data_IF_914914800326
#
_entry.id   IF_914914800326
#
_cell.length_a   1.000
_cell.length_b   1.000
_cell.length_c   1.000
_cell.angle_alpha   90.00
_cell.angle_beta   90.00
_cell.angle_gamma   90.00
#
_symmetry.space_group_name_H-M   'P 1'
#
loop_
_entity.id
_entity.type
_entity.pdbx_description
1 polymer ?
#
# COMPACT_ATOMS: atom_id res chain seq x y z
N UNK A 1 -17.77 -29.16 24.96
CA UNK A 1 -18.59 -29.49 23.35
C UNK A 1 -18.22 -28.19 22.50
N UNK A 2 -16.98 -28.34 22.20
CA UNK A 2 -16.63 -26.91 21.35
C UNK A 2 -17.71 -27.67 20.14
N UNK A 3 -18.33 -26.54 19.60
CA UNK A 3 -19.10 -26.87 18.22
C UNK A 3 -18.71 -26.86 17.18
N UNK A 4 -18.59 -27.72 16.00
CA UNK A 4 -17.58 -27.97 15.30
C UNK A 4 -17.84 -26.77 14.41
N UNK A 5 -16.41 -26.37 13.94
CA UNK A 5 -16.57 -25.21 13.28
C UNK A 5 -17.74 -24.98 11.70
N UNK A 6 -18.13 -24.14 10.77
CA UNK A 6 -18.29 -24.27 10.09
C UNK A 6 -17.41 -24.88 8.76
N UNK A 7 -17.46 -25.05 7.47
CA UNK A 7 -16.59 -25.35 6.57
C UNK A 7 -16.04 -24.10 6.28
N UNK A 8 -17.01 -22.99 6.07
CA UNK A 8 -16.35 -21.76 5.64
C UNK A 8 -15.48 -21.14 6.88
N UNK A 9 -16.09 -21.36 8.05
CA UNK A 9 -14.77 -20.42 9.42
C UNK A 9 -13.83 -21.63 9.40
N UNK A 10 -13.40 -22.61 9.01
CA UNK A 10 -12.01 -23.37 8.95
C UNK A 10 -11.87 -23.46 7.57
N UNK A 11 -11.96 -22.86 6.11
CA UNK A 11 -11.27 -22.08 5.43
C UNK A 11 -10.66 -20.81 6.26
N UNK A 12 -11.69 -19.85 6.28
CA UNK A 12 -10.90 -19.11 6.12
C UNK A 12 -10.18 -18.87 7.58
N UNK A 13 -10.27 -19.97 8.29
CA UNK A 13 -9.03 -19.43 9.73
C UNK A 13 -7.77 -20.35 9.07
N UNK A 14 -7.49 -20.86 8.62
CA UNK A 14 -7.22 -21.63 7.40
C UNK A 14 -6.18 -20.86 6.81
N UNK A 15 -6.57 -20.07 6.26
CA UNK A 15 -6.49 -18.98 4.79
C UNK A 15 -5.63 -17.84 5.58
N UNK A 16 -6.32 -17.53 6.95
CA UNK A 16 -5.48 -16.30 7.64
C UNK A 16 -3.97 -16.94 8.18
N UNK A 17 -4.10 -17.94 8.50
CA UNK A 17 -3.07 -18.28 9.33
C UNK A 17 -1.63 -19.13 7.94
N UNK A 18 -2.37 -19.14 6.86
CA UNK A 18 -1.26 -19.77 5.68
C UNK A 18 -1.11 -17.98 5.10
N UNK A 19 -1.64 -17.13 4.99
CA UNK A 19 -1.26 -15.77 4.43
C UNK A 19 -0.41 -15.04 5.78
N UNK A 20 -0.93 -15.11 7.07
CA UNK A 20 0.58 -14.81 7.63
C UNK A 20 1.47 -15.53 7.99
N UNK A 21 2.15 -16.49 7.74
CA UNK A 21 3.15 -17.46 7.51
C UNK A 21 3.50 -16.67 6.17
N UNK A 22 3.17 -17.76 4.98
CA UNK A 22 3.56 -17.62 3.73
C UNK A 22 3.07 -16.26 2.84
N UNK A 23 2.74 -15.40 3.21
CA UNK A 23 1.91 -14.11 2.61
C UNK A 23 0.89 -14.64 1.64
N UNK A 24 0.43 -13.85 1.01
CA UNK A 24 -0.39 -13.70 -0.30
C UNK A 24 0.03 -14.39 -1.14
N UNK A 25 1.03 -14.29 -1.45
CA UNK A 25 1.51 -14.03 -2.85
C UNK A 25 1.88 -15.60 -2.71
N UNK A 26 2.39 -16.51 -2.00
CA UNK A 26 2.76 -17.54 -1.94
C UNK A 26 1.67 -18.54 -1.23
N UNK A 27 0.68 -18.50 -0.96
CA UNK A 27 -0.20 -19.52 -0.17
C UNK A 27 -1.32 -19.77 -1.60
N UNK A 28 -0.71 -21.01 -1.95
CA UNK A 28 -2.03 -21.17 -2.85
C UNK A 28 -3.42 -21.58 -2.34
N UNK A 29 -4.57 -22.00 -3.50
CA UNK A 29 -5.80 -22.27 -3.14
C UNK A 29 -5.61 -23.81 -2.49
N UNK A 30 -4.35 -24.74 -2.98
CA UNK A 30 -3.82 -26.07 -2.37
C UNK A 30 -3.67 -26.46 -1.77
N UNK A 31 -2.96 -25.04 -1.20
CA UNK A 31 -2.42 -25.47 0.68
C UNK A 31 -3.09 -24.91 1.64
N UNK A 32 -4.27 -24.23 1.33
CA UNK A 32 -5.41 -23.87 1.83
C UNK A 32 -6.37 -24.86 2.20
N UNK A 33 -6.62 -25.60 1.14
CA UNK A 33 -7.91 -26.58 1.09
C UNK A 33 -7.11 -27.94 1.35
N UNK A 34 -5.98 -28.29 1.36
CA UNK A 34 -5.13 -28.92 2.18
C UNK A 34 -5.21 -29.35 3.84
N UNK A 35 -4.80 -28.00 4.14
CA UNK A 35 -4.73 -27.56 6.05
C UNK A 35 -5.97 -27.82 6.15
N UNK A 36 -7.15 -26.67 5.76
CA UNK A 36 -8.47 -27.22 5.91
C UNK A 36 -9.12 -28.37 5.87
N UNK A 37 -8.45 -29.34 5.48
CA UNK A 37 -8.98 -30.95 4.88
C UNK A 37 -10.65 -30.44 4.43
N UNK A 38 -10.56 -29.84 3.18
CA UNK A 38 -11.94 -29.56 2.14
C UNK A 38 -11.00 -30.03 1.00
N UNK A 39 -12.34 -30.15 0.11
CA UNK A 39 -11.42 -29.73 -1.43
C UNK A 39 -11.85 -28.62 -2.55
N UNK A 40 -10.96 -28.69 -3.44
CA UNK A 40 -11.11 -27.02 -3.93
C UNK A 40 -12.69 -26.66 -4.74
N UNK A 41 -13.26 -27.43 -5.13
CA UNK A 41 -14.58 -27.21 -4.93
C UNK A 41 -15.38 -26.58 -3.91
N UNK A 42 -15.30 -26.56 -2.74
CA UNK A 42 -15.72 -25.82 -1.43
C UNK A 42 -15.04 -24.49 -1.11
N UNK A 43 -13.45 -24.20 -1.82
CA UNK A 43 -13.36 -22.90 -2.15
C UNK A 43 -14.20 -21.85 -3.31
N UNK A 44 -14.69 -22.58 -4.27
CA UNK A 44 -15.08 -21.98 -5.62
C UNK A 44 -16.29 -21.95 -4.85
N UNK A 45 -17.26 -22.97 -4.69
CA UNK A 45 -18.55 -23.10 -3.69
C UNK A 45 -19.29 -21.59 -2.69
N UNK A 46 -18.18 -21.77 -2.15
CA UNK A 46 -18.44 -20.50 -0.51
C UNK A 46 -17.98 -19.67 -0.65
N UNK A 47 -16.56 -19.31 -1.62
CA UNK A 47 -15.88 -18.13 -1.96
C UNK A 47 -15.68 -17.54 -3.31
N UNK A 48 -16.39 -18.50 -4.21
CA UNK A 48 -16.00 -17.98 -5.56
C UNK A 48 -14.58 -18.15 -6.35
N UNK A 49 -13.74 -17.15 -5.65
CA UNK A 49 -12.42 -16.99 -6.28
C UNK A 49 -11.35 -16.97 -5.02
N UNK A 50 -10.16 -16.83 -4.93
CA UNK A 50 -9.24 -16.52 -4.16
C UNK A 50 -9.20 -15.55 -3.75
N UNK A 51 -9.54 -14.24 -4.99
CA UNK A 51 -9.16 -12.94 -4.63
C UNK A 51 -10.87 -12.67 -3.39
N UNK A 52 -11.64 -13.33 -3.99
CA UNK A 52 -12.97 -13.27 -2.62
C UNK A 52 -12.83 -14.34 -1.45
N UNK A 53 -11.80 -14.80 -1.57
CA UNK A 53 -11.27 -15.31 -0.14
C UNK A 53 -10.62 -14.71 0.43
N UNK A 54 -9.50 -13.93 -0.64
CA UNK A 54 -8.80 -12.61 0.07
C UNK A 54 -9.41 -11.35 0.60
N UNK A 55 -10.70 -11.43 0.07
CA UNK A 55 -11.81 -10.23 0.83
C UNK A 55 -12.00 -10.40 1.78
N UNK A 56 -12.76 -11.59 2.00
CA UNK A 56 -13.69 -12.28 3.05
C UNK A 56 -12.16 -12.04 4.23
N UNK A 57 -11.02 -12.66 4.37
CA UNK A 57 -9.93 -12.31 5.15
C UNK A 57 -9.87 -10.60 5.22
N UNK A 58 -9.85 -9.66 4.53
CA UNK A 58 -9.59 -8.50 4.91
C UNK A 58 -11.11 -7.81 5.61
N UNK A 59 -11.88 -8.28 5.19
CA UNK A 59 -13.07 -8.00 6.19
C UNK A 59 -13.46 -8.48 7.46
N UNK A 60 -12.84 -9.73 7.62
CA UNK A 60 -12.86 -10.36 9.31
C UNK A 60 -11.99 -9.42 10.15
N UNK A 61 -10.65 -8.30 9.28
CA UNK A 61 -10.66 -7.48 10.58
C UNK A 61 -10.99 -6.08 9.86
N UNK A 62 -11.29 -5.61 8.91
CA UNK A 62 -11.66 -3.80 8.80
C UNK A 62 -12.85 -3.92 9.10
N UNK A 63 -14.14 -5.08 9.38
CA UNK A 63 -15.37 -4.65 9.60
C UNK A 63 -15.41 -4.53 11.17
N UNK A 64 -14.52 -5.15 12.01
CA UNK A 64 -14.70 -4.78 13.28
C UNK A 64 -13.82 -3.48 13.67
N UNK A 65 -12.92 -3.32 12.91
CA UNK A 65 -11.90 -2.09 12.99
C UNK A 65 -12.55 -0.70 12.65
N UNK A 66 -13.19 -0.89 11.25
CA UNK A 66 -14.21 -0.03 11.19
C UNK A 66 -15.46 0.51 12.03
N UNK A 67 -16.05 -0.67 12.03
CA UNK A 67 -17.06 -0.19 13.50
C UNK A 67 -16.62 0.03 14.69
N UNK A 68 -15.76 -0.29 15.44
CA UNK A 68 -14.73 0.43 16.29
C UNK A 68 -14.32 1.72 16.34
N UNK A 69 -13.79 1.94 15.03
CA UNK A 69 -13.38 3.10 15.10
C UNK A 69 -14.94 4.53 14.94
N UNK A 70 -15.42 4.24 14.27
CA UNK A 70 -16.55 5.02 13.98
C UNK A 70 -17.49 5.14 14.76
N UNK A 71 -17.86 4.34 15.99
CA UNK A 71 -18.47 4.21 17.23
C UNK A 71 -17.13 5.36 18.53
N UNK A 72 -16.19 5.09 18.19
CA UNK A 72 -15.55 5.99 18.86
C UNK A 72 -15.83 7.50 18.51
N UNK A 73 -15.39 7.76 17.58
CA UNK A 73 -15.88 8.87 17.03
C UNK A 73 -17.28 9.34 16.94
N UNK A 74 -18.00 9.06 17.12
CA UNK A 74 -19.45 9.13 17.52
C UNK A 74 -19.35 9.25 18.99
N UNK A 75 -18.99 8.39 20.02
CA UNK A 75 -18.94 8.85 21.20
C UNK A 75 -17.99 10.18 21.80
N UNK A 76 -17.21 10.75 20.78
CA UNK A 76 -16.18 11.89 20.81
C UNK A 76 -17.16 12.77 19.94
N UNK A 77 -17.54 13.19 19.19
CA UNK A 77 -18.70 14.14 18.89
C UNK A 77 -19.52 14.15 19.72
N UNK A 78 -20.16 13.67 20.37
CA UNK A 78 -20.86 13.50 21.54
C UNK A 78 -20.64 14.15 22.48
N UNK A 79 -19.58 14.36 22.89
CA UNK A 79 -18.75 14.45 24.14
C UNK A 79 -18.33 16.04 23.74
N UNK A 80 -17.85 16.71 24.84
CA UNK A 80 -17.30 17.98 24.85
C UNK A 80 -15.70 17.79 24.71
N UNK A 81 -15.46 16.72 24.62
CA UNK A 81 -13.77 16.45 24.54
C UNK A 81 -13.11 16.48 23.72
N UNK A 82 -12.30 17.45 23.30
CA UNK A 82 -11.43 18.16 22.09
C UNK A 82 -10.14 16.54 21.93
N UNK A 83 -10.36 16.26 20.88
CA UNK A 83 -9.35 14.72 20.91
C UNK A 83 -8.27 15.53 20.12
N UNK A 84 -6.88 15.35 20.65
CA UNK A 84 -5.38 15.43 20.23
C UNK A 84 -5.43 15.02 18.81
N UNK A 85 -4.05 15.11 17.88
CA UNK A 85 -3.83 14.41 17.17
C UNK A 85 -3.31 13.11 17.55
N UNK A 86 -2.50 12.87 18.83
CA UNK A 86 -2.50 11.63 19.02
C UNK A 86 -3.36 10.80 19.71
N UNK A 87 -4.60 11.20 20.24
CA UNK A 87 -5.64 10.55 20.50
C UNK A 87 -6.25 9.66 19.47
N UNK A 88 -6.44 10.62 18.24
CA UNK A 88 -6.44 9.93 17.14
C UNK A 88 -5.49 9.02 16.36
N UNK A 89 -4.20 9.15 16.32
CA UNK A 89 -3.64 8.05 16.09
C UNK A 89 -3.80 6.64 16.90
N UNK A 90 -3.76 7.27 18.32
CA UNK A 90 -4.34 5.96 19.21
C UNK A 90 -5.23 5.02 19.20
N UNK A 91 -6.67 5.95 18.63
CA UNK A 91 -7.72 5.45 18.39
C UNK A 91 -7.65 4.34 17.23
N UNK A 92 -7.01 5.16 16.10
CA UNK A 92 -7.13 3.80 15.09
C UNK A 92 -5.98 2.71 15.42
N UNK A 93 -5.08 2.76 16.20
CA UNK A 93 -4.20 1.59 16.90
C UNK A 93 -5.00 0.78 17.70
N UNK A 94 -5.66 1.55 18.69
CA UNK A 94 -6.85 0.88 19.36
C UNK A 94 -8.05 -0.54 18.63
N UNK A 95 -8.13 0.58 18.08
CA UNK A 95 -9.47 -0.14 17.26
C UNK A 95 -9.11 -1.55 16.19
N UNK A 96 -7.43 -1.16 15.31
CA UNK A 96 -7.01 -2.18 15.26
C UNK A 96 -6.50 -3.23 16.02
N UNK A 97 -5.49 -3.56 17.10
CA UNK A 97 -5.46 -3.97 17.74
C UNK A 97 -7.02 -4.63 18.49
N UNK A 98 -7.75 -4.38 18.74
CA UNK A 98 -9.00 -4.99 18.90
C UNK A 98 -9.39 -5.99 17.87
N UNK A 99 -9.25 -5.09 16.41
CA UNK A 99 -9.92 -6.43 15.56
C UNK A 99 -9.36 -7.32 15.21
N UNK A 100 -8.07 -7.67 15.68
CA UNK A 100 -6.96 -8.85 15.83
C UNK A 100 -6.47 -9.39 16.57
N UNK A 101 -7.40 -9.13 17.76
CA UNK A 101 -6.99 -9.69 19.39
C UNK A 101 -7.01 -11.00 19.31
N UNK A 102 -8.13 -11.91 18.18
CA UNK A 102 -8.27 -12.94 18.36
C UNK A 102 -7.50 -14.04 17.46
N UNK A 103 -6.89 -13.48 16.64
CA UNK A 103 -5.40 -13.91 15.91
C UNK A 103 -4.20 -13.79 16.69
N UNK A 104 -3.28 -15.06 17.07
CA UNK A 104 -1.88 -14.60 17.56
C UNK A 104 -0.95 -13.81 16.36
N UNK A 105 -1.20 -13.93 14.96
CA UNK A 105 0.14 -12.88 14.43
C UNK A 105 -1.04 -11.94 13.64
N UNK A 106 -2.57 -11.63 14.06
CA UNK A 106 -3.17 -10.42 13.75
C UNK A 106 -3.02 -9.47 12.83
N UNK A 107 -1.79 -8.64 13.82
CA UNK A 107 -1.17 -7.47 13.55
C UNK A 107 -0.40 -7.54 12.65
N UNK A 108 0.16 -8.81 12.03
CA UNK A 108 1.30 -8.95 10.95
C UNK A 108 0.57 -9.21 10.17
N UNK A 109 -0.41 -10.04 10.23
CA UNK A 109 -1.76 -10.17 8.88
C UNK A 109 -2.56 -8.95 8.12
N UNK A 110 -2.65 -8.13 9.16
CA UNK A 110 -3.33 -6.98 9.05
C UNK A 110 -2.37 -6.05 8.46
N UNK A 111 -1.05 -6.23 8.63
CA UNK A 111 -0.27 -5.20 7.79
C UNK A 111 0.26 -5.86 6.42
N UNK A 112 0.28 -7.05 6.24
CA UNK A 112 0.53 -7.60 5.11
C UNK A 112 -0.47 -7.17 4.67
N UNK A 113 -2.22 -7.32 4.41
CA UNK A 113 -3.12 -6.87 3.68
C UNK A 113 -2.82 -5.30 3.60
N UNK A 114 -2.23 -4.52 4.22
CA UNK A 114 -2.49 -3.00 4.49
C UNK A 114 -1.20 -2.77 3.00
N UNK A 115 0.15 -3.71 2.82
CA UNK A 115 1.03 -3.87 1.69
C UNK A 115 0.32 -4.47 1.00
N UNK A 116 -0.13 -5.75 0.74
CA UNK A 116 -0.81 -6.08 -0.55
C UNK A 116 -1.70 -5.02 -1.21
N UNK A 117 -2.48 -4.01 -0.76
CA UNK A 117 -3.40 -3.29 -1.26
C UNK A 117 -2.54 -2.23 -1.59
N UNK A 118 -1.49 -1.80 -1.18
CA UNK A 118 -0.47 -0.59 -1.64
C UNK A 118 0.64 -1.23 -2.50
N UNK A 119 1.28 -1.98 -2.29
CA UNK A 119 2.47 -2.25 -3.22
C UNK A 119 2.02 -3.40 -4.43
N UNK A 120 1.21 -4.47 -4.28
CA UNK A 120 0.78 -4.79 -4.83
C UNK A 120 0.54 -3.74 -6.48
N UNK A 121 0.80 -4.61 -7.97
CA UNK A 121 0.43 -4.11 -8.97
C UNK A 121 -0.99 -4.86 -9.26
N UNK A 122 -1.63 -5.50 -8.40
CA UNK A 122 -2.75 -5.61 -8.14
C UNK A 122 -3.87 -4.72 -7.92
N UNK A 123 -4.84 -3.94 -8.62
CA UNK A 123 -5.42 -3.37 -7.50
C UNK A 123 -6.74 -3.68 -7.34
N UNK A 124 -7.29 -4.95 -7.59
CA UNK A 124 -7.94 -5.74 -7.09
C UNK A 124 -9.44 -5.69 -5.47
N UNK A 125 -7.77 -5.95 -4.78
CA UNK A 125 -7.60 -6.36 -3.43
C UNK A 125 -8.07 -4.27 -3.06
N UNK A 126 -7.06 -3.14 -3.25
CA UNK A 126 -7.70 -1.23 -2.91
C UNK A 126 -8.40 -1.40 -3.53
N UNK A 127 -9.25 -1.92 -4.80
CA UNK A 127 -10.66 -1.55 -5.41
C UNK A 127 -11.79 -1.72 -4.11
N UNK A 128 -11.57 -3.01 -3.84
CA UNK A 128 -12.50 -3.43 -3.26
C UNK A 128 -12.97 -3.05 -1.54
N UNK A 129 -11.19 -2.61 -1.31
CA UNK A 129 -11.06 -1.50 0.33
C UNK A 129 -11.80 -0.49 0.16
N UNK A 130 -11.79 0.11 -1.28
CA UNK A 130 -12.06 1.57 -1.51
C UNK A 130 -13.91 1.67 -1.47
N UNK A 131 -14.22 0.94 -2.22
CA UNK A 131 -15.49 0.70 -2.07
C UNK A 131 -16.59 0.03 -0.63
N UNK A 132 -16.16 -0.69 -0.13
CA UNK A 132 -16.38 -1.18 0.91
C UNK A 132 -16.22 -0.41 2.69
N UNK A 133 -14.65 0.73 2.83
CA UNK A 133 -14.65 0.69 3.77
C UNK A 133 -14.23 2.15 3.28
N UNK A 134 -14.24 2.84 2.27
CA UNK A 134 -13.59 4.44 1.69
C UNK A 134 -13.86 5.28 2.18
N UNK A 135 -15.32 5.06 3.09
CA UNK A 135 -16.18 6.50 3.52
C UNK A 135 -16.12 6.22 4.98
N UNK A 136 -15.55 5.27 6.47
CA UNK A 136 -15.08 5.27 7.13
C UNK A 136 -13.80 5.78 7.12
N UNK A 137 -12.50 5.48 6.31
CA UNK A 137 -11.29 6.32 6.29
C UNK A 137 -11.29 7.53 5.83
N UNK A 138 -12.61 7.74 5.34
CA UNK A 138 -12.52 9.37 4.87
C UNK A 138 -12.73 10.19 6.07
N UNK A 139 -13.71 9.49 6.65
CA UNK A 139 -14.50 10.69 8.09
C UNK A 139 -13.16 11.01 9.07
N UNK A 140 -12.40 9.57 9.20
CA UNK A 140 -11.30 9.04 10.06
C UNK A 140 -9.85 10.24 9.78
N UNK A 141 -9.70 10.65 7.85
CA UNK A 141 -9.16 11.44 7.50
C UNK A 141 -9.21 12.88 7.55
N UNK A 142 -10.72 12.88 8.05
CA UNK A 142 -11.21 14.62 8.02
C UNK A 142 -10.82 15.10 9.14
N UNK A 143 -11.37 13.97 10.31
CA UNK A 143 -10.61 14.32 11.61
C UNK A 143 -9.43 14.36 11.67
N UNK A 144 -8.23 13.88 11.49
CA UNK A 144 -7.67 13.95 11.35
C UNK A 144 -6.69 15.18 10.78
N UNK A 145 -7.06 15.77 9.71
CA UNK A 145 -7.15 16.57 9.08
C UNK A 145 -6.82 18.16 9.89
N UNK A 146 -8.37 17.87 10.45
CA UNK A 146 -8.93 18.92 11.68
C UNK A 146 -8.23 19.39 12.68
N UNK A 147 -6.93 18.45 12.87
CA UNK A 147 -5.91 18.88 13.74
C UNK A 147 -4.53 19.04 13.15
N UNK A 148 -4.26 19.51 12.10
CA UNK A 148 -3.22 19.85 11.57
C UNK A 148 -3.66 20.70 9.91
N UNK A 149 -3.94 21.93 10.56
CA UNK A 149 -4.79 22.90 9.64
C UNK A 149 -3.39 23.68 9.15
N UNK A 150 -2.67 23.85 9.21
CA UNK A 150 -1.50 24.28 8.35
C UNK A 150 -1.20 23.56 7.68
N UNK A 151 -1.18 22.64 7.35
CA UNK A 151 -0.86 21.41 6.33
C UNK A 151 -1.57 22.24 5.14
N UNK A 152 -1.06 21.75 3.80
CA UNK A 152 -1.46 21.69 2.71
C UNK A 152 -2.36 20.40 2.17
N UNK A 153 -3.39 20.62 1.08
CA UNK A 153 -3.82 18.71 1.36
C UNK A 153 -2.80 18.17 0.55
N UNK A 154 -1.96 18.45 -0.32
CA UNK A 154 -0.66 17.80 -1.14
C UNK A 154 0.02 16.70 -0.02
N UNK A 155 0.48 18.18 1.21
CA UNK A 155 0.92 17.70 2.44
C UNK A 155 0.82 16.84 3.78
N UNK A 156 -0.47 16.65 3.52
CA UNK A 156 -1.36 16.14 4.21
C UNK A 156 -1.57 14.75 3.60
N UNK A 157 -1.69 14.72 2.67
CA UNK A 157 -2.01 13.50 1.92
C UNK A 157 -0.85 12.58 1.48
N UNK A 158 0.49 13.28 1.70
CA UNK A 158 2.04 12.61 1.75
C UNK A 158 1.88 12.19 2.80
N UNK A 159 1.69 12.60 4.23
CA UNK A 159 2.06 12.68 5.17
C UNK A 159 0.83 11.46 6.05
N UNK A 160 -0.06 11.02 5.53
CA UNK A 160 -0.75 9.84 5.58
C UNK A 160 -0.22 8.52 4.73
N UNK A 161 0.27 8.87 3.44
CA UNK A 161 0.86 7.47 3.46
C UNK A 161 2.22 7.07 3.88
N UNK A 162 3.34 8.38 4.22
CA UNK A 162 4.00 8.09 4.96
C UNK A 162 3.74 7.20 6.49
N UNK A 163 2.83 7.87 6.54
CA UNK A 163 2.48 7.14 8.27
C UNK A 163 2.01 5.64 7.74
N UNK A 164 1.59 5.23 6.59
CA UNK A 164 1.54 3.86 5.94
C UNK A 164 2.31 3.12 5.60
N UNK A 165 3.40 3.52 5.66
CA UNK A 165 5.08 2.80 5.07
C UNK A 165 5.60 3.16 6.49
N UNK A 166 5.63 3.97 7.81
CA UNK A 166 6.32 3.53 9.28
C UNK A 166 5.71 2.62 9.81
N UNK A 167 4.04 2.63 9.45
CA UNK A 167 3.30 1.20 10.25
C UNK A 167 3.67 -0.12 9.70
N UNK A 168 4.10 0.05 8.43
CA UNK A 168 3.76 -1.40 7.63
C UNK A 168 5.18 -2.65 7.93
N UNK A 169 6.35 -1.29 8.15
CA UNK A 169 7.45 -2.40 7.92
C UNK A 169 7.73 -2.79 9.74
N UNK A 170 7.53 -2.49 10.48
CA UNK A 170 7.99 -2.87 11.85
C UNK A 170 7.37 -3.47 12.55
N UNK A 171 5.77 -3.38 12.13
CA UNK A 171 4.39 -4.08 12.41
C UNK A 171 4.57 -5.06 11.64
N UNK A 172 4.38 -5.53 10.43
CA UNK A 172 4.06 -7.00 9.56
C UNK A 172 5.43 -7.49 10.17
N UNK A 173 6.56 -6.91 10.23
CA UNK A 173 8.04 -7.93 10.93
C UNK A 173 8.72 -7.58 12.09
N UNK A 174 7.37 -7.41 13.24
CA UNK A 174 7.78 -6.93 14.50
C UNK A 174 8.94 -8.36 15.19
N UNK A 175 8.21 -9.36 14.87
CA UNK A 175 9.47 -10.22 15.81
C UNK A 175 10.97 -10.58 14.78
N UNK A 176 11.04 -10.40 14.09
CA UNK A 176 12.55 -10.60 12.77
C UNK A 176 13.12 -8.76 13.91
N UNK A 177 12.50 -7.99 13.86
CA UNK A 177 13.10 -6.76 14.15
C UNK A 177 13.03 -6.10 15.73
N UNK A 178 12.54 -7.26 16.37
CA UNK A 178 12.43 -7.19 17.73
C UNK A 178 14.00 -8.52 17.88
N UNK A 179 13.86 -9.43 17.47
CA UNK A 179 14.91 -10.27 17.75
C UNK A 179 16.53 -9.82 17.15
N UNK A 180 16.49 -8.89 16.04
CA UNK A 180 17.85 -7.78 15.79
C UNK A 180 17.87 -6.53 16.93
N UNK A 181 16.75 -6.31 17.56
CA UNK A 181 17.39 -5.26 18.47
C UNK A 181 17.95 -6.35 19.84
N UNK A 182 17.66 -7.35 20.03
CA UNK A 182 17.69 -7.88 21.03
C UNK A 182 19.62 -8.65 20.86
N UNK A 183 19.91 -9.02 19.76
CA UNK A 183 21.06 -9.08 19.00
C UNK A 183 21.58 -8.07 18.87
N UNK A 184 21.76 -6.85 18.72
CA UNK A 184 22.35 -5.52 18.57
C UNK A 184 22.59 -4.32 19.87
N UNK A 185 21.46 -4.86 20.49
CA UNK A 185 21.29 -4.17 21.50
C UNK A 185 21.15 -4.96 22.94
N UNK A 186 20.97 -5.85 23.00
CA UNK A 186 20.28 -6.59 24.52
C UNK A 186 19.22 -6.17 24.75
N UNK A 187 18.50 -5.47 24.02
CA UNK A 187 16.94 -4.88 24.03
C UNK A 187 16.00 -5.84 23.61
N UNK A 188 14.49 -5.81 23.85
CA UNK A 188 13.35 -6.09 22.97
C UNK A 188 12.52 -5.52 23.21
N UNK A 189 11.91 -4.78 22.41
CA UNK A 189 10.63 -3.83 22.60
C UNK A 189 9.59 -5.18 21.99
N UNK A 190 8.26 -4.40 22.92
CA UNK A 190 6.99 -5.14 22.74
C UNK A 190 6.26 -4.73 22.15
N UNK A 191 5.71 -5.25 21.07
CA UNK A 191 4.31 -4.78 20.18
C UNK A 191 3.94 -3.09 21.04
N UNK A 192 3.59 -3.13 22.11
CA UNK A 192 2.77 -2.32 22.54
C UNK A 192 3.99 -0.76 22.70
N UNK A 193 5.04 -1.29 22.82
CA UNK A 193 5.99 0.10 23.21
C UNK A 193 6.25 0.34 21.90
N UNK A 194 6.72 -0.43 20.68
CA UNK A 194 6.49 -0.09 19.18
C UNK A 194 5.63 0.62 18.84
N UNK A 195 4.10 0.46 19.56
CA UNK A 195 3.24 1.38 18.71
C UNK A 195 3.12 2.88 19.64
N UNK A 196 3.41 2.74 20.88
CA UNK A 196 3.67 4.11 21.51
C UNK A 196 4.84 4.92 20.92
N UNK A 197 6.03 4.07 20.76
CA UNK A 197 7.16 5.01 19.64
C UNK A 197 6.65 6.08 18.33
N UNK A 198 5.71 4.54 17.96
CA UNK A 198 4.83 4.93 16.55
C UNK A 198 4.61 5.96 16.80
N UNK A 199 3.32 6.24 17.31
CA UNK A 199 2.42 7.28 17.56
C UNK A 199 2.98 8.63 17.76
N UNK A 200 4.23 8.96 18.92
CA UNK A 200 5.33 9.67 19.10
C UNK A 200 5.63 10.21 17.85
N UNK A 201 6.44 9.32 16.74
CA UNK A 201 7.05 9.49 15.19
C UNK A 201 6.06 10.17 14.55
N UNK A 202 4.81 9.69 14.84
CA UNK A 202 4.09 10.42 13.48
C UNK A 202 3.50 11.50 13.95
N UNK A 203 3.21 11.69 15.01
CA UNK A 203 2.53 12.74 15.54
C UNK A 203 3.44 14.06 15.07
N UNK A 204 4.86 13.59 15.65
CA UNK A 204 6.00 14.89 15.24
C UNK A 204 6.07 15.19 14.12
N UNK A 205 5.85 14.09 12.67
CA UNK A 205 5.74 13.97 11.51
C UNK A 205 4.30 14.85 11.14
N UNK A 206 3.48 14.43 11.80
CA UNK A 206 2.22 15.18 11.15
C UNK A 206 2.40 16.97 11.52
N UNK A 207 3.38 17.44 12.73
CA UNK A 207 3.54 18.54 13.14
C UNK A 207 4.26 19.20 12.53
N UNK A 208 5.71 18.30 11.46
CA UNK A 208 6.94 18.97 11.72
C UNK A 208 6.39 20.42 10.18
N UNK A 209 7.45 21.98 10.46
CA UNK A 209 6.97 22.42 9.40
C UNK A 209 6.91 22.16 7.75
N UNK A 210 6.24 22.25 6.80
CA UNK A 210 6.29 22.00 5.63
C UNK A 210 7.30 23.07 4.94
N UNK A 211 8.72 23.29 4.43
CA UNK A 211 9.21 24.29 4.10
C UNK A 211 8.73 23.67 2.75
N UNK A 212 7.95 23.46 1.81
CA UNK A 212 7.62 23.21 0.72
C UNK A 212 7.26 24.73 0.27
N UNK A 213 7.59 25.90 0.57
CA UNK A 213 7.63 27.01 -0.33
C UNK A 213 8.60 26.88 -1.57
N UNK A 214 8.02 25.99 -2.79
CA UNK A 214 8.17 25.76 -3.67
C UNK A 214 9.92 25.26 -3.62
N UNK A 215 9.64 23.85 -4.37
CA UNK A 215 10.86 22.74 -4.31
C UNK A 215 11.82 24.27 -5.03
N UNK A 216 12.90 24.36 -4.39
CA UNK A 216 14.15 24.90 -5.29
C UNK A 216 14.55 23.71 -5.95
N UNK A 217 14.30 24.01 -7.63
CA UNK A 217 14.43 23.20 -8.80
C UNK A 217 16.20 22.51 -8.62
N UNK A 218 17.09 23.23 -7.77
CA UNK A 218 18.43 22.71 -7.38
C UNK A 218 18.47 21.68 -6.12
N UNK A 219 17.67 21.49 -5.63
CA UNK A 219 17.67 20.60 -4.52
C UNK A 219 19.08 19.66 -5.02
N UNK A 220 19.86 18.87 -3.87
CA UNK A 220 21.16 18.10 -4.29
C UNK A 220 20.56 17.10 -5.15
N UNK A 221 19.41 16.17 -4.94
CA UNK A 221 18.75 15.04 -5.73
C UNK A 221 18.74 15.97 -7.22
N UNK A 222 18.15 17.11 -7.64
CA UNK A 222 17.87 17.49 -8.82
C UNK A 222 19.31 17.95 -9.54
N UNK A 223 20.12 18.49 -8.78
CA UNK A 223 21.67 18.30 -9.55
C UNK A 223 22.18 17.43 -9.52
N UNK A 224 21.95 16.44 -9.21
CA UNK A 224 22.70 15.54 -9.82
C UNK A 224 22.30 14.03 -10.42
N UNK A 225 20.66 15.12 -11.13
CA UNK A 225 20.11 14.17 -12.06
C UNK A 225 20.73 15.20 -13.19
N UNK A 226 20.70 16.00 -13.17
CA UNK A 226 20.60 17.05 -14.55
C UNK A 226 22.78 16.77 -14.84
N UNK A 227 23.01 16.78 -14.01
CA UNK A 227 25.14 16.31 -14.15
C UNK A 227 24.45 14.72 -15.04
N UNK A 228 23.82 13.76 -14.97
CA UNK A 228 23.42 12.43 -15.47
C UNK A 228 23.19 12.96 -16.70
N UNK A 229 22.03 13.60 -17.13
CA UNK A 229 21.34 13.62 -18.23
C UNK A 229 22.37 14.61 -19.15
N UNK A 230 23.32 15.70 -18.53
CA UNK A 230 23.83 16.12 -19.73
C UNK A 230 24.82 15.85 -20.23
N UNK A 231 26.11 14.33 -19.72
CA UNK A 231 26.69 13.79 -20.41
C UNK A 231 26.21 12.17 -21.09
N UNK A 232 25.04 12.70 -21.87
CA UNK A 232 24.57 12.05 -22.68
C UNK A 232 24.08 12.35 -23.48
N UNK A 233 24.24 13.67 -23.58
CA UNK A 233 24.39 13.85 -24.99
C UNK A 233 25.14 13.69 -26.25
N UNK A 234 24.92 12.86 -26.99
CA UNK A 234 25.97 12.74 -28.43
C UNK A 234 26.05 14.22 -28.78
N UNK A 235 27.39 14.47 -28.54
CA UNK A 235 28.31 15.19 -29.43
C UNK A 235 27.94 14.77 -30.95
N UNK A 236 27.32 16.04 -31.42
CA UNK A 236 27.13 15.71 -33.22
C UNK A 236 27.10 17.38 -33.81
N UNK A 237 27.84 17.65 -34.33
CA UNK A 237 27.72 18.34 -35.40
C UNK A 237 28.70 19.61 -35.49
N UNK A 238 29.96 19.48 -36.11
CA UNK A 238 30.60 20.35 -36.18
C UNK A 238 31.23 19.93 -37.36
N UNK A 239 30.91 19.90 -38.55
CA UNK A 239 31.59 20.33 -40.11
C UNK A 239 30.90 20.95 -41.02
N UNK A 240 31.73 21.80 -40.73
CA UNK A 240 32.52 22.43 -42.02
C UNK A 240 31.51 22.69 -43.46
N UNK A 241 31.50 24.47 -43.57
CA UNK A 241 31.26 24.49 -44.81
C UNK A 241 31.82 24.14 -45.75
N UNK A 242 31.47 24.11 -47.17
CA UNK A 242 31.80 24.27 -48.66
C UNK A 242 31.18 23.81 -49.56
N UNK A 243 30.35 24.81 -50.25
CA UNK A 243 30.39 24.72 -51.63
C UNK A 243 31.72 24.73 -52.42
N UNK A 244 31.44 24.66 -53.73
CA UNK A 244 30.90 24.64 -55.23
C UNK A 244 30.71 24.18 -56.27
N UNK A 245 29.36 24.61 -57.21
CA UNK A 245 29.64 24.49 -58.52
C UNK A 245 29.01 23.38 -59.26
N UNK A 246 27.90 23.40 -59.49
CA UNK A 246 27.74 23.34 -60.94
C UNK A 246 27.78 22.14 -62.16
N UNK A 247 26.16 21.57 -62.44
CA UNK A 247 25.98 21.06 -63.73
C UNK A 247 26.50 20.30 -64.98
N UNK A 248 25.78 19.83 -65.40
CA UNK A 248 24.86 19.48 -65.85
C UNK A 248 24.26 17.73 -66.18
N UNK A 249 22.99 17.03 -66.15
CA UNK A 249 22.76 16.68 -67.95
C UNK A 249 21.99 15.18 -67.31
N UNK A 250 20.93 14.80 -67.81
CA UNK A 250 20.36 14.30 -69.10
C UNK A 250 19.46 12.89 -68.36
N UNK A 251 18.38 13.27 -69.00
CA UNK A 251 17.42 12.20 -69.23
C UNK A 251 16.55 11.15 -68.46
N UNK A 252 15.73 11.21 -68.39
CA UNK A 252 14.29 10.14 -67.90
C UNK A 252 14.49 9.11 -68.87
N UNK A 253 13.50 7.96 -69.00
CA UNK A 253 12.50 7.87 -68.74
C UNK A 253 11.93 6.55 -68.79
N UNK A 254 10.67 6.77 -67.60
CA UNK A 254 9.38 5.98 -68.00
C UNK A 254 9.82 4.41 -67.90
N UNK A 255 8.78 3.89 -67.25
CA UNK A 255 7.74 2.62 -67.76
C UNK A 255 6.98 1.72 -66.61
N UNK A 256 6.05 1.96 -65.74
CA UNK A 256 4.04 1.33 -65.98
C UNK A 256 4.57 0.11 -65.02
N UNK A 257 3.81 0.43 -63.49
CA UNK A 257 2.87 -1.01 -63.02
C UNK A 257 2.01 -1.10 -64.04
N UNK A 258 1.07 -2.41 -63.88
CA UNK A 258 1.08 -3.02 -62.57
C UNK A 258 0.74 -4.75 -63.54
N UNK A 259 0.10 -5.45 -62.63
CA UNK A 259 -1.32 -5.60 -61.61
C UNK A 259 -1.46 -6.36 -60.77
N UNK A 260 -2.24 -6.77 -59.63
CA UNK A 260 -3.40 -7.18 -59.21
C UNK A 260 -3.31 -8.60 -59.65
N UNK A 261 -3.49 -9.46 -58.64
CA UNK A 261 -4.42 -10.51 -57.60
C UNK A 261 -3.88 -11.04 -56.91
N UNK A 262 -5.30 -11.46 -55.92
CA UNK A 262 -5.92 -11.90 -54.92
C UNK A 262 -6.98 -13.16 -55.62
N UNK A 263 -7.65 -14.10 -54.78
CA UNK A 263 -7.33 -14.74 -53.81
C UNK A 263 -7.53 -16.19 -53.24
N UNK A 264 -6.95 -17.02 -52.13
CA UNK A 264 -7.56 -17.91 -51.98
C UNK A 264 -7.52 -18.30 -50.33
#
# INVERSE_FOLDING_TARGET
>A
MTASKSTVQRILDTAVELFAEKGFEHASVRDITQAAGVNLAAINYHFGSRDELIHAVAERYLTPLCRDMERQLDDYEASSTELSLEDLLELMIRSMLKAVEQDTQGVCLFMRLVSQAYLSSDDTLRSFLDRRYGSNFRRFLQQLNLKVPMLSQSEFYWRCHFLVGAAVLPLARHGLLSGHEQTLLGLQASETEVFHRLVAFLAAGFRSESDLVTPDPLSPFMRLRRSTDAELEPESSARDDAEPEAEPGTESPIVQDPPSESPQ
#
